data_IF_775934743906
#
_entry.id   IF_775934743906
#
_cell.length_a   1.000
_cell.length_b   1.000
_cell.length_c   1.000
_cell.angle_alpha   90.00
_cell.angle_beta   90.00
_cell.angle_gamma   90.00
#
_symmetry.space_group_name_H-M   'P 1'
#
loop_
_entity.id
_entity.type
_entity.pdbx_description
1 polymer ?
#
# COMPACT_ATOMS: atom_id res chain seq x y z
N UNK A 1 -25.60 -9.30 -5.91
CA UNK A 1 -24.97 -10.47 -5.89
C UNK A 1 -23.67 -9.89 -5.54
N UNK A 2 -23.30 -10.76 -4.42
CA UNK A 2 -21.97 -10.60 -3.53
C UNK A 2 -20.49 -10.98 -4.67
N UNK A 3 -19.85 -9.72 -4.66
CA UNK A 3 -18.63 -9.66 -5.77
C UNK A 3 -17.73 -10.43 -4.53
N UNK A 4 -17.55 -11.67 -5.27
CA UNK A 4 -16.52 -13.30 -4.92
C UNK A 4 -15.21 -13.68 -6.00
N UNK A 5 -15.03 -12.64 -6.47
CA UNK A 5 -13.80 -12.49 -7.48
C UNK A 5 -12.56 -11.24 -6.58
N UNK A 6 -11.66 -11.28 -6.65
CA UNK A 6 -10.87 -12.63 -6.62
C UNK A 6 -10.83 -13.40 -5.38
N UNK A 7 -10.51 -14.58 -5.10
CA UNK A 7 -10.29 -15.59 -4.49
C UNK A 7 -8.91 -16.30 -3.96
N UNK A 8 -8.17 -16.48 -3.09
CA UNK A 8 -7.03 -16.59 -3.19
C UNK A 8 -6.06 -17.32 -3.92
N UNK A 9 -6.31 -18.26 -4.03
CA UNK A 9 -5.96 -18.96 -5.72
C UNK A 9 -5.52 -18.21 -6.55
N UNK A 10 -6.67 -17.45 -7.10
CA UNK A 10 -6.56 -16.76 -8.09
C UNK A 10 -5.80 -15.56 -7.98
N UNK A 11 -6.06 -14.93 -7.08
CA UNK A 11 -4.75 -13.84 -6.92
C UNK A 11 -2.97 -14.35 -6.42
N UNK A 12 -2.99 -15.40 -6.39
CA UNK A 12 -1.89 -15.91 -6.58
C UNK A 12 -1.22 -16.30 -7.59
N UNK A 13 -2.12 -17.06 -8.70
CA UNK A 13 -2.01 -17.09 -9.80
C UNK A 13 -1.82 -16.16 -10.41
N UNK A 14 -2.63 -14.32 -10.54
CA UNK A 14 -2.42 -13.60 -11.00
C UNK A 14 -1.05 -13.00 -10.70
N UNK A 15 -0.24 -12.97 -9.62
CA UNK A 15 0.84 -12.42 -8.97
C UNK A 15 1.52 -13.43 -9.55
N UNK A 16 1.62 -14.72 -9.59
CA UNK A 16 2.67 -15.34 -10.39
C UNK A 16 2.85 -14.91 -11.82
N UNK A 17 1.62 -14.68 -12.65
CA UNK A 17 1.90 -14.13 -14.06
C UNK A 17 1.64 -12.48 -14.10
N UNK A 18 1.71 -11.96 -13.18
CA UNK A 18 2.14 -10.23 -13.09
C UNK A 18 3.76 -10.72 -13.09
N UNK A 19 4.47 -11.17 -12.42
CA UNK A 19 5.76 -10.98 -12.03
C UNK A 19 6.46 -12.04 -13.42
N UNK A 20 5.93 -12.75 -14.19
CA UNK A 20 6.28 -13.42 -15.26
C UNK A 20 6.09 -12.04 -16.76
N UNK A 21 4.84 -11.73 -16.27
CA UNK A 21 4.79 -10.63 -17.57
C UNK A 21 5.83 -9.13 -17.29
N UNK A 22 6.05 -8.80 -15.82
CA UNK A 22 6.82 -7.35 -15.88
C UNK A 22 8.39 -8.40 -16.29
N UNK A 23 8.63 -9.75 -16.39
CA UNK A 23 10.27 -10.15 -16.41
C UNK A 23 10.57 -10.25 -17.79
N UNK A 24 9.05 -10.73 -18.99
CA UNK A 24 9.32 -10.95 -20.51
C UNK A 24 9.10 -9.55 -20.88
N UNK A 25 8.05 -8.57 -20.15
CA UNK A 25 8.15 -7.18 -21.04
C UNK A 25 9.32 -6.41 -20.91
N UNK A 26 9.79 -6.49 -19.90
CA UNK A 26 11.16 -5.68 -18.78
C UNK A 26 12.33 -6.27 -20.07
N UNK A 27 12.34 -7.39 -20.09
CA UNK A 27 13.43 -8.48 -21.04
C UNK A 27 12.95 -8.41 -22.70
N UNK A 28 12.25 -8.13 -23.43
CA UNK A 28 11.38 -7.81 -24.61
C UNK A 28 12.06 -5.99 -24.99
N UNK A 29 11.37 -4.78 -23.62
CA UNK A 29 11.57 -3.39 -24.03
C UNK A 29 13.46 -3.36 -23.76
N UNK A 30 14.10 -4.39 -23.10
CA UNK A 30 15.41 -4.14 -22.88
C UNK A 30 16.49 -4.29 -24.08
N UNK A 31 16.00 -5.33 -24.83
CA UNK A 31 16.69 -6.06 -25.93
C UNK A 31 16.19 -5.21 -27.42
N UNK A 32 15.01 -4.48 -27.51
CA UNK A 32 14.37 -3.36 -28.39
C UNK A 32 15.05 -2.33 -28.20
N UNK A 33 15.74 -1.73 -26.94
CA UNK A 33 16.33 -0.71 -26.52
C UNK A 33 17.45 -0.75 -27.04
N UNK A 34 18.28 -2.14 -27.03
CA UNK A 34 19.43 -2.26 -27.34
C UNK A 34 19.85 -2.15 -29.29
N UNK A 35 18.23 -3.03 -29.64
CA UNK A 35 18.70 -3.22 -31.02
C UNK A 35 18.49 -2.01 -31.72
N UNK A 36 18.10 -0.64 -31.26
CA UNK A 36 17.54 0.43 -31.56
C UNK A 36 18.15 1.85 -31.23
N UNK A 37 20.12 1.17 -30.68
CA UNK A 37 20.49 2.13 -29.94
C UNK A 37 20.15 3.15 -29.15
N UNK A 38 18.93 3.06 -28.23
CA UNK A 38 18.35 3.90 -27.54
C UNK A 38 18.66 4.11 -26.00
N UNK A 39 19.18 4.90 -25.57
CA UNK A 39 19.50 4.51 -24.08
C UNK A 39 18.58 3.72 -23.26
N UNK A 40 19.15 2.89 -22.46
CA UNK A 40 18.06 1.98 -21.98
C UNK A 40 17.55 2.61 -20.10
N UNK A 41 16.64 3.36 -20.23
CA UNK A 41 16.14 3.44 -19.23
C UNK A 41 15.51 2.10 -18.31
N UNK A 42 16.06 1.77 -17.38
CA UNK A 42 15.57 0.83 -16.61
C UNK A 42 14.35 0.94 -15.90
N UNK A 43 14.73 1.71 -15.11
CA UNK A 43 13.38 2.56 -14.61
C UNK A 43 12.01 2.77 -15.30
N UNK A 44 12.25 3.33 -16.24
CA UNK A 44 11.30 3.29 -17.32
C UNK A 44 10.74 2.17 -17.82
N UNK A 45 11.30 1.16 -18.57
CA UNK A 45 11.28 -0.11 -19.03
C UNK A 45 10.40 -0.88 -17.72
N UNK A 46 10.87 -0.89 -16.56
CA UNK A 46 10.15 -1.46 -15.30
C UNK A 46 8.83 -0.61 -15.15
N UNK A 47 8.78 0.50 -15.13
CA UNK A 47 7.89 1.20 -14.82
C UNK A 47 6.64 1.08 -16.32
N UNK A 48 6.79 0.57 -17.59
CA UNK A 48 5.92 0.16 -18.71
C UNK A 48 5.15 -1.13 -18.17
N UNK A 49 6.59 -2.47 -17.97
CA UNK A 49 6.39 -3.50 -17.63
C UNK A 49 5.20 -3.48 -16.44
N UNK A 50 5.22 -3.25 -15.42
CA UNK A 50 4.18 -2.81 -14.62
C UNK A 50 3.24 -2.41 -14.87
N UNK A 51 2.64 -1.47 -15.15
CA UNK A 51 1.61 -0.94 -15.99
C UNK A 51 1.37 -2.22 -17.11
N UNK A 52 1.43 -2.60 -17.70
CA UNK A 52 0.84 -3.60 -18.91
C UNK A 52 0.98 -4.83 -17.98
N UNK A 53 1.45 -5.93 -17.03
CA UNK A 53 1.11 -6.49 -16.30
C UNK A 53 0.07 -6.28 -15.07
N UNK A 54 0.03 -5.21 -14.86
CA UNK A 54 -1.45 -4.80 -13.38
C UNK A 54 -2.39 -4.74 -14.49
N UNK A 55 -2.28 -3.52 -15.14
CA UNK A 55 -3.40 -3.34 -16.35
C UNK A 55 -3.94 -4.11 -16.63
N UNK A 56 -3.12 -5.39 -17.24
CA UNK A 56 -3.92 -6.52 -17.81
C UNK A 56 -5.28 -7.37 -16.90
N UNK A 57 -4.68 -7.61 -15.88
CA UNK A 57 -5.66 -7.78 -14.86
C UNK A 57 -6.36 -7.06 -14.34
N UNK A 58 -6.53 -5.98 -14.13
CA UNK A 58 -7.49 -4.64 -13.75
C UNK A 58 -8.29 -4.67 -14.79
N UNK A 59 -8.04 -4.74 -16.33
CA UNK A 59 -8.74 -4.75 -17.19
C UNK A 59 -9.79 -6.58 -17.58
N UNK A 60 -8.79 -7.27 -17.36
CA UNK A 60 -9.36 -8.41 -17.48
C UNK A 60 -10.67 -8.64 -16.14
N UNK A 61 -10.75 -7.83 -15.17
CA UNK A 61 -11.37 -8.09 -13.50
C UNK A 61 -13.09 -7.81 -14.24
N UNK A 62 -13.22 -6.72 -15.77
CA UNK A 62 -14.33 -6.65 -16.13
C UNK A 62 -14.91 -8.19 -16.96
N UNK A 63 -14.43 -9.29 -17.05
CA UNK A 63 -15.03 -10.38 -17.14
C UNK A 63 -16.03 -10.93 -16.19
N UNK A 64 -15.46 -11.01 -15.07
CA UNK A 64 -15.51 -11.46 -13.80
C UNK A 64 -16.46 -10.51 -13.03
N UNK A 65 -16.32 -9.45 -12.71
CA UNK A 65 -17.46 -8.06 -12.40
C UNK A 65 -18.11 -7.49 -13.27
N UNK A 66 -18.90 -7.37 -13.33
CA UNK A 66 -20.40 -7.22 -13.53
C UNK A 66 -20.60 -5.56 -13.54
N UNK A 67 -20.06 -4.94 -12.59
CA UNK A 67 -20.02 -3.69 -11.97
C UNK A 67 -19.12 -2.80 -12.80
N UNK A 68 -19.92 -1.01 -12.80
CA UNK A 68 -19.58 -0.09 -13.48
C UNK A 68 -17.19 0.00 -13.37
N UNK A 69 -16.78 0.48 -13.89
CA UNK A 69 -15.13 0.60 -13.54
C UNK A 69 -15.38 1.63 -12.29
N UNK A 70 -16.26 2.69 -12.67
CA UNK A 70 -16.47 3.61 -11.29
C UNK A 70 -16.97 2.78 -10.14
N UNK A 71 -17.44 2.17 -9.84
CA UNK A 71 -17.80 1.72 -8.63
C UNK A 71 -16.91 0.32 -8.56
N UNK A 72 -16.11 -0.32 -9.19
CA UNK A 72 -14.74 -1.31 -9.21
C UNK A 72 -13.62 -0.39 -8.34
N UNK A 73 -13.53 0.78 -8.56
CA UNK A 73 -11.96 1.59 -8.80
C UNK A 73 -13.43 3.15 -7.72
N UNK A 74 -13.10 2.78 -6.85
CA UNK A 74 -14.20 4.12 -6.15
C UNK A 74 -13.16 5.24 -5.45
N UNK A 75 -13.81 6.99 -6.26
CA UNK A 75 -13.05 7.48 -5.84
C UNK A 75 -13.70 8.29 -5.57
N UNK A 76 -14.33 8.15 -4.25
CA UNK A 76 -15.49 9.20 -3.11
C UNK A 76 -14.61 10.06 -2.82
N UNK A 77 -15.16 11.70 -2.65
CA UNK A 77 -14.78 12.22 -1.45
C UNK A 77 -14.87 11.40 -0.40
N UNK A 78 -13.36 11.81 0.09
CA UNK A 78 -13.15 11.34 1.41
C UNK A 78 -12.84 12.64 2.72
N UNK A 79 -12.59 12.30 4.15
CA UNK A 79 -12.12 13.39 4.73
C UNK A 79 -10.55 13.43 4.96
N UNK A 80 -10.11 15.11 4.27
CA UNK A 80 -8.64 15.34 4.17
C UNK A 80 -7.81 14.96 5.53
N UNK A 81 -8.75 14.61 6.73
CA UNK A 81 -7.73 14.49 8.25
C UNK A 81 -6.71 13.66 7.41
N UNK A 82 -7.58 12.09 6.88
CA UNK A 82 -7.15 10.98 6.26
C UNK A 82 -5.46 11.22 5.76
N UNK A 83 -5.83 12.27 5.00
CA UNK A 83 -4.46 12.63 4.36
C UNK A 83 -3.22 13.52 5.11
N UNK A 84 -3.81 14.30 6.35
CA UNK A 84 -2.55 15.08 6.86
C UNK A 84 -2.08 13.65 7.82
N UNK A 85 -3.07 13.14 8.98
CA UNK A 85 -2.78 12.32 9.56
C UNK A 85 -2.06 10.49 9.10
N UNK A 86 -2.52 10.36 7.87
CA UNK A 86 -1.76 10.01 6.99
C UNK A 86 -0.21 10.09 6.41
N UNK A 87 -0.23 11.70 6.20
CA UNK A 87 1.48 11.46 5.63
C UNK A 87 2.24 12.11 6.88
N UNK A 88 1.88 12.17 7.98
CA UNK A 88 2.83 12.71 9.24
C UNK A 88 2.92 10.90 9.18
N UNK A 89 2.36 9.89 9.47
CA UNK A 89 2.36 8.50 9.61
C UNK A 89 3.64 7.91 8.78
N UNK A 90 3.68 8.29 7.33
CA UNK A 90 4.15 8.36 6.45
C UNK A 90 5.19 8.55 6.23
N UNK A 91 5.97 9.78 6.75
CA UNK A 91 6.99 10.20 7.19
C UNK A 91 8.03 9.53 8.26
N UNK A 92 7.00 9.13 9.31
CA UNK A 92 7.54 8.44 10.38
C UNK A 92 8.05 6.86 10.40
N UNK A 93 6.79 6.66 9.77
CA UNK A 93 7.56 5.14 9.06
C UNK A 93 8.12 5.08 7.97
N UNK A 94 8.41 6.11 7.18
CA UNK A 94 9.53 6.15 6.40
C UNK A 94 10.92 5.64 7.05
N UNK A 95 11.15 6.62 7.99
CA UNK A 95 12.28 6.76 8.54
C UNK A 95 12.67 5.16 10.01
N UNK A 96 11.10 4.72 10.08
CA UNK A 96 11.39 3.62 11.05
C UNK A 96 11.93 2.08 10.16
N UNK A 97 10.75 2.17 9.26
CA UNK A 97 11.10 0.66 8.21
C UNK A 97 12.67 0.99 7.41
N UNK A 98 12.99 1.87 7.21
CA UNK A 98 14.68 2.29 6.76
C UNK A 98 15.40 1.46 7.69
N UNK A 99 15.18 2.09 8.91
CA UNK A 99 16.32 1.03 9.98
C UNK A 99 16.19 -0.09 10.14
N UNK A 100 14.74 -0.71 9.85
CA UNK A 100 14.32 -1.99 10.22
C UNK A 100 15.18 -2.59 9.08
N UNK A 101 15.16 -2.26 7.70
CA UNK A 101 15.67 -2.73 6.48
C UNK A 101 17.26 -2.95 6.93
N UNK A 102 17.55 -1.64 7.72
CA UNK A 102 18.98 -1.69 7.90
C UNK A 102 19.82 -3.09 8.72
N UNK A 103 18.69 -3.25 10.09
CA UNK A 103 18.85 -4.63 10.45
C UNK A 103 18.46 -6.20 9.97
N UNK A 104 17.59 -5.83 9.33
CA UNK A 104 17.19 -7.04 8.19
C UNK A 104 18.45 -7.19 7.48
N UNK A 105 19.10 -6.56 6.80
CA UNK A 105 20.75 -6.01 6.13
C UNK A 105 21.68 -6.93 7.06
N UNK A 106 22.08 -6.85 8.11
CA UNK A 106 22.85 -7.31 9.03
C UNK A 106 22.88 -8.79 9.15
N UNK A 107 21.22 -9.14 9.29
CA UNK A 107 20.85 -10.45 9.38
C UNK A 107 21.01 -10.86 8.42
N UNK A 108 20.66 -10.78 7.31
CA UNK A 108 20.66 -11.72 6.02
C UNK A 108 20.92 -10.45 4.92
N UNK A 109 22.57 -10.52 4.64
CA UNK A 109 23.38 -9.89 3.83
C UNK A 109 22.39 -9.57 2.66
N UNK A 110 22.57 -8.50 1.82
CA UNK A 110 22.26 -8.34 0.42
C UNK A 110 23.06 -8.90 -1.08
N UNK A 111 22.67 -9.51 -1.72
CA UNK A 111 23.38 -10.13 -2.86
C UNK A 111 23.80 -9.27 -3.74
N UNK A 112 24.83 -9.07 -4.81
CA UNK A 112 25.15 -7.92 -5.25
C UNK A 112 24.06 -7.34 -6.28
N UNK A 113 23.92 -8.89 -6.95
CA UNK A 113 22.49 -8.37 -8.01
C UNK A 113 21.08 -7.48 -7.26
N UNK A 114 20.90 -7.84 -6.47
CA UNK A 114 20.27 -7.46 -5.79
C UNK A 114 20.55 -5.66 -5.00
N UNK A 115 21.71 -5.53 -4.87
CA UNK A 115 22.57 -4.11 -4.52
C UNK A 115 22.20 -3.32 -6.14
N UNK A 116 22.49 -3.31 -7.22
CA UNK A 116 22.42 -3.40 -8.11
C UNK A 116 20.78 -2.68 -8.89
N UNK A 117 20.13 -3.41 -8.58
CA UNK A 117 18.48 -3.12 -9.00
C UNK A 117 18.55 -2.25 -8.18
N UNK A 118 18.35 -1.77 -6.33
CA UNK A 118 18.06 -1.05 -6.00
C UNK A 118 18.68 0.83 -6.01
N UNK A 119 20.23 0.29 -6.39
CA UNK A 119 21.20 1.04 -6.84
C UNK A 119 20.84 1.66 -8.29
N UNK A 120 20.03 1.07 -9.04
CA UNK A 120 19.70 1.78 -10.21
C UNK A 120 18.02 2.91 -9.94
N UNK A 121 17.26 2.14 -8.77
CA UNK A 121 16.08 2.97 -9.16
C UNK A 121 16.41 4.26 -8.32
N UNK A 122 17.12 4.66 -7.68
CA UNK A 122 17.64 5.93 -7.51
C UNK A 122 18.73 6.64 -8.60
N UNK A 123 19.46 5.89 -8.98
CA UNK A 123 20.76 6.37 -9.99
C UNK A 123 20.03 6.27 -11.67
N UNK A 124 18.75 6.30 -11.76
CA UNK A 124 18.70 5.79 -13.33
C UNK A 124 19.32 6.80 -14.38
N UNK A 125 19.29 6.25 -15.96
CA UNK A 125 20.22 6.96 -16.47
C UNK A 125 18.89 8.37 -17.04
N UNK A 126 17.16 8.12 -16.73
CA UNK A 126 16.49 9.17 -16.73
C UNK A 126 16.38 10.00 -15.80
N UNK A 127 17.66 9.75 -14.58
CA UNK A 127 17.18 10.48 -13.76
C UNK A 127 16.15 10.89 -12.96
N UNK A 128 16.00 11.43 -11.84
CA UNK A 128 14.76 11.80 -10.99
C UNK A 128 13.34 11.57 -12.00
N UNK A 129 13.42 12.46 -13.07
CA UNK A 129 12.07 12.48 -13.91
C UNK A 129 11.47 10.88 -14.32
N UNK A 130 12.31 10.19 -14.27
CA UNK A 130 11.93 8.48 -14.88
C UNK A 130 11.64 7.95 -13.49
N UNK A 131 12.21 8.11 -12.29
CA UNK A 131 12.23 7.43 -10.90
C UNK A 131 10.49 7.84 -10.46
N UNK A 132 11.07 9.13 -10.85
CA UNK A 132 9.20 10.00 -9.78
C UNK A 132 8.55 9.36 -10.65
N UNK A 133 8.44 9.66 -11.48
CA UNK A 133 7.16 9.03 -12.81
C UNK A 133 7.19 7.62 -12.43
N UNK A 134 8.23 6.49 -12.43
CA UNK A 134 7.53 5.14 -12.47
C UNK A 134 7.53 4.89 -10.56
N UNK A 135 8.12 5.57 -9.98
CA UNK A 135 7.96 5.01 -8.73
C UNK A 135 6.55 6.15 -7.38
N UNK A 136 6.44 7.04 -7.95
CA UNK A 136 5.76 8.08 -7.24
C UNK A 136 4.23 8.04 -8.05
N UNK A 137 3.70 7.88 -9.37
CA UNK A 137 2.99 7.91 -9.59
C UNK A 137 1.99 6.51 -10.69
N UNK A 138 2.92 5.44 -11.21
CA UNK A 138 3.13 4.67 -12.04
C UNK A 138 2.26 3.36 -11.15
N UNK A 139 3.90 3.13 -10.62
CA UNK A 139 3.63 1.72 -9.12
C UNK A 139 1.93 2.38 -8.29
N UNK A 140 2.12 3.39 -7.87
CA UNK A 140 1.10 3.72 -6.93
C UNK A 140 -0.23 3.50 -7.37
N UNK A 141 -0.54 3.33 -8.75
CA UNK A 141 -1.53 4.24 -9.26
C UNK A 141 -1.96 2.45 -9.40
N UNK A 142 -1.13 1.76 -9.82
CA UNK A 142 -1.65 0.42 -10.66
C UNK A 142 -1.40 -0.34 -9.54
N UNK A 143 -0.81 -0.90 -8.59
CA UNK A 143 -0.96 -1.05 -6.84
C UNK A 143 -1.74 -1.35 -6.16
N UNK A 144 -2.08 -0.10 -6.20
CA UNK A 144 -3.74 0.08 -5.19
C UNK A 144 -5.19 0.25 -5.87
N UNK A 145 -4.89 0.11 -6.95
CA UNK A 145 -6.32 -0.18 -8.32
C UNK A 145 -6.32 -1.93 -7.97
N UNK A 146 -5.00 -2.70 -7.81
CA UNK A 146 -5.06 -4.33 -8.34
C UNK A 146 -5.53 -4.75 -6.66
N UNK A 147 -4.50 -4.49 -5.64
CA UNK A 147 -4.26 -4.62 -4.10
C UNK A 147 -5.59 -4.08 -3.24
N UNK A 148 -6.18 -3.05 -3.45
CA UNK A 148 -7.47 -2.43 -2.69
C UNK A 148 -8.96 -2.50 -3.56
N UNK A 149 -8.53 -1.96 -4.81
CA UNK A 149 -9.91 -2.57 -5.99
C UNK A 149 -10.18 -3.96 -6.32
N UNK A 150 -9.21 -5.03 -6.52
CA UNK A 150 -9.49 -6.23 -6.51
C UNK A 150 -9.17 -7.26 -5.78
N UNK A 151 -8.10 -7.34 -4.73
CA UNK A 151 -7.84 -8.48 -4.13
C UNK A 151 -8.24 -8.33 -2.61
N UNK A 152 -8.40 -7.21 -2.32
CA UNK A 152 -8.85 -6.76 -0.75
C UNK A 152 -10.51 -6.79 -1.04
N UNK A 153 -11.19 -6.26 -1.99
CA UNK A 153 -12.41 -6.52 -1.58
C UNK A 153 -12.85 -7.95 -1.86
N UNK A 154 -12.17 -8.96 -2.64
CA UNK A 154 -12.23 -10.32 -3.41
C UNK A 154 -12.31 -10.95 -1.93
N UNK A 155 -11.41 -10.78 -1.12
CA UNK A 155 -11.15 -10.93 0.41
C UNK A 155 -12.11 -10.86 1.29
N UNK A 156 -12.17 -9.24 1.64
CA UNK A 156 -13.81 -8.76 2.32
C UNK A 156 -15.20 -9.91 2.00
N UNK A 157 -15.27 -10.06 0.62
CA UNK A 157 -16.47 -10.69 0.67
C UNK A 157 -16.27 -12.09 0.75
N UNK A 158 -15.51 -12.68 1.17
CA UNK A 158 -15.36 -13.97 1.50
C UNK A 158 -14.42 -14.70 3.19
N UNK A 159 -14.20 -13.39 3.59
CA UNK A 159 -13.39 -13.86 5.27
C UNK A 159 -13.51 -12.71 5.75
N UNK A 160 -13.31 -12.64 7.35
CA UNK A 160 -12.97 -11.82 8.21
C UNK A 160 -12.30 -10.24 8.07
N UNK A 161 -12.99 -9.12 7.83
CA UNK A 161 -11.86 -7.76 7.60
C UNK A 161 -10.11 -7.87 8.52
N UNK A 162 -10.20 -8.48 9.53
CA UNK A 162 -8.61 -8.24 9.78
C UNK A 162 -7.66 -9.69 8.96
N UNK A 163 -8.44 -10.59 8.46
CA UNK A 163 -7.66 -12.02 7.78
C UNK A 163 -7.72 -11.79 6.79
N UNK A 164 -8.57 -10.65 5.85
CA UNK A 164 -8.57 -9.93 4.35
C UNK A 164 -7.51 -8.82 4.77
N UNK A 165 -7.70 -8.20 5.55
CA UNK A 165 -6.41 -7.06 5.78
C UNK A 165 -4.89 -7.78 5.27
N UNK A 166 -4.68 -8.77 6.53
CA UNK A 166 -3.28 -8.94 6.59
C UNK A 166 -3.07 -10.03 5.31
N UNK A 167 -3.74 -10.90 4.95
CA UNK A 167 -3.76 -11.52 3.93
C UNK A 167 -3.38 -10.52 2.45
N UNK A 168 -4.09 -9.49 2.10
CA UNK A 168 -3.89 -8.94 0.86
C UNK A 168 -2.48 -7.79 1.27
N UNK A 169 -2.42 -7.64 2.44
CA UNK A 169 -1.04 -6.92 2.70
C UNK A 169 0.15 -7.63 2.72
N UNK A 170 0.32 -9.40 2.80
CA UNK A 170 1.13 -10.22 2.92
C UNK A 170 1.61 -10.65 1.26
N UNK A 171 0.63 -10.11 0.60
CA UNK A 171 0.39 -10.45 -1.07
C UNK A 171 1.45 -9.52 -1.37
N UNK A 172 0.52 -8.19 -0.90
CA UNK A 172 1.67 -7.47 -1.30
C UNK A 172 2.84 -6.87 -1.09
N UNK A 173 3.19 -7.10 -0.24
CA UNK A 173 4.54 -7.48 0.13
C UNK A 173 5.46 -8.57 -0.42
N UNK A 174 4.81 -10.14 -0.76
CA UNK A 174 5.71 -10.71 -1.41
C UNK A 174 6.13 -10.98 -2.59
N UNK A 175 5.01 -9.57 -3.66
CA UNK A 175 4.94 -9.33 -4.96
C UNK A 175 6.84 -8.43 -5.41
N UNK A 176 6.65 -7.91 -3.81
CA UNK A 176 8.29 -7.04 -4.27
C UNK A 176 9.38 -8.14 -4.70
N UNK A 177 9.25 -9.97 -3.88
CA UNK A 177 10.49 -10.63 -4.39
C UNK A 177 11.29 -10.16 -3.75
N UNK A 178 11.64 -9.74 -2.74
CA UNK A 178 12.48 -9.15 -2.11
C UNK A 178 12.82 -8.86 -0.36
N UNK A 179 13.26 -9.84 -0.02
CA UNK A 179 13.24 -10.58 0.89
C UNK A 179 13.65 -9.47 2.28
N UNK A 180 14.21 -8.31 2.29
CA UNK A 180 14.57 -6.91 2.86
C UNK A 180 13.33 -5.96 2.84
N UNK A 181 12.50 -6.56 1.56
CA UNK A 181 11.12 -5.36 1.23
C UNK A 181 9.77 -6.44 2.07
N UNK A 182 9.95 -7.13 2.68
CA UNK A 182 9.22 -7.91 3.47
C UNK A 182 8.27 -7.43 4.11
N UNK A 183 8.97 -7.01 4.93
CA UNK A 183 8.34 -6.06 6.38
C UNK A 183 7.88 -4.58 6.19
N UNK A 184 8.42 -3.86 5.28
CA UNK A 184 7.83 -2.50 5.09
C UNK A 184 6.68 -2.90 4.45
N UNK A 185 6.41 -3.58 3.10
CA UNK A 185 5.46 -3.14 2.02
C UNK A 185 4.10 -3.80 3.24
N UNK A 186 4.21 -4.63 3.98
CA UNK A 186 3.46 -5.65 4.95
C UNK A 186 2.71 -4.46 5.76
N UNK A 187 3.49 -4.03 6.22
CA UNK A 187 3.20 -2.75 7.39
C UNK A 187 2.28 -1.70 6.54
N UNK A 188 2.59 -1.42 5.51
CA UNK A 188 2.05 0.02 4.24
C UNK A 188 1.07 -0.82 4.20
N UNK A 189 0.98 -1.54 3.41
CA UNK A 189 -0.33 -2.20 3.04
C UNK A 189 -1.28 -2.93 3.93
N UNK A 190 -1.05 -3.04 5.26
CA UNK A 190 -2.34 -3.34 5.87
C UNK A 190 -2.71 -2.12 6.45
N UNK A 191 -2.17 -0.99 6.37
CA UNK A 191 -2.48 0.31 6.78
C UNK A 191 -3.21 1.02 5.75
N UNK A 192 -2.87 1.25 4.34
CA UNK A 192 -3.87 1.36 3.24
C UNK A 192 -5.23 0.52 2.82
N UNK A 193 -5.01 -1.05 3.32
CA UNK A 193 -6.43 -1.88 3.61
C UNK A 193 -7.23 -1.38 4.86
N UNK A 194 -6.84 -0.43 5.74
CA UNK A 194 -7.51 -0.03 6.68
C UNK A 194 -8.20 1.51 6.25
N UNK A 195 -7.46 2.13 6.10
CA UNK A 195 -7.66 3.18 5.48
C UNK A 195 -8.56 3.03 4.12
N UNK A 196 -8.44 2.49 3.40
CA UNK A 196 -9.66 1.99 1.93
C UNK A 196 -11.13 1.45 2.61
N UNK A 197 -10.72 0.80 3.60
CA UNK A 197 -12.13 0.02 4.22
C UNK A 197 -12.76 0.85 4.93
N UNK A 198 -12.07 2.40 5.24
CA UNK A 198 -12.45 3.43 6.38
C UNK A 198 -13.38 4.26 5.60
N UNK A 199 -12.26 5.03 4.01
CA UNK A 199 -12.81 5.77 3.39
C UNK A 199 -14.04 5.23 2.40
N UNK A 200 -13.66 3.85 1.82
CA UNK A 200 -14.53 3.46 1.04
C UNK A 200 -13.78 4.06 -0.63
N UNK A 201 -12.47 5.05 -0.41
CA UNK A 201 -11.46 5.18 -1.50
C UNK A 201 -10.26 4.99 -1.60
N UNK A 202 -9.95 4.94 -2.66
CA UNK A 202 -8.60 4.54 -3.56
C UNK A 202 -7.80 5.50 -3.41
N UNK A 203 -8.29 6.96 -3.45
CA UNK A 203 -7.65 7.99 -3.73
C UNK A 203 -6.63 8.13 -2.37
N UNK A 204 -7.13 8.74 -1.33
CA UNK A 204 -6.14 8.67 0.30
C UNK A 204 -4.85 7.16 -0.08
N UNK A 205 -5.31 6.23 -0.43
CA UNK A 205 -4.39 5.12 -0.27
C UNK A 205 -3.20 5.41 -1.25
N UNK A 206 -3.47 5.65 -2.86
CA UNK A 206 -2.62 6.48 -4.16
C UNK A 206 -2.31 7.60 -3.55
N UNK A 207 -2.37 8.93 -3.00
CA UNK A 207 -1.38 9.71 -3.00
C UNK A 207 -0.52 9.17 -1.52
N UNK A 208 -0.94 8.69 -0.64
CA UNK A 208 0.07 8.53 0.46
C UNK A 208 1.32 7.50 0.38
N UNK A 209 0.48 6.27 -0.33
CA UNK A 209 1.84 5.69 -1.28
C UNK A 209 2.49 6.64 -2.05
N UNK A 210 1.97 7.27 -2.91
CA UNK A 210 3.10 7.93 -3.55
C UNK A 210 3.81 9.15 -2.75
N UNK A 211 3.36 9.41 -1.69
CA UNK A 211 4.11 10.05 -0.78
C UNK A 211 5.44 9.56 -0.41
N UNK A 212 4.92 8.07 0.54
CA UNK A 212 5.94 7.14 0.95
C UNK A 212 7.08 6.71 -0.15
N UNK A 213 6.64 6.54 -1.51
CA UNK A 213 7.70 6.32 -2.24
C UNK A 213 8.63 7.51 -2.56
N UNK A 214 7.85 9.00 -2.38
CA UNK A 214 9.05 9.98 -2.70
C UNK A 214 9.64 10.39 -1.67
N UNK A 215 9.55 10.23 -0.50
CA UNK A 215 10.15 10.68 0.53
C UNK A 215 11.86 10.13 0.51
N UNK A 216 12.17 8.98 0.18
CA UNK A 216 13.64 8.69 0.05
C UNK A 216 14.12 9.16 -1.31
N UNK A 217 13.05 9.45 -2.60
CA UNK A 217 13.88 9.84 -3.59
C UNK A 217 13.61 11.71 -3.55
N UNK A 218 13.06 12.55 -2.51
CA UNK A 218 13.15 13.73 -1.94
C UNK A 218 14.52 13.62 -1.40
N UNK A 219 14.75 13.28 -0.66
CA UNK A 219 16.21 12.95 0.40
C UNK A 219 17.12 12.99 -0.41
N UNK A 220 17.43 11.72 -1.08
CA UNK A 220 18.58 11.46 -2.37
C UNK A 220 18.44 12.31 -3.71
N UNK A 221 17.55 12.76 -4.01
CA UNK A 221 17.61 13.21 -5.40
C UNK A 221 17.47 15.06 -5.54
N UNK A 222 16.29 15.40 -4.97
CA UNK A 222 16.40 16.46 -4.56
C UNK A 222 16.94 17.72 -3.53
N UNK A 223 17.07 16.68 -2.57
CA UNK A 223 17.73 17.75 -1.33
C UNK A 223 19.04 17.66 -1.40
N UNK A 224 19.62 16.21 -1.93
CA UNK A 224 20.52 15.93 -2.02
C UNK A 224 21.37 15.96 -0.31
N UNK A 225 20.60 15.39 1.09
CA UNK A 225 20.98 15.23 2.12
C UNK A 225 21.15 14.14 2.49
N UNK A 226 22.75 13.64 2.88
CA UNK A 226 23.32 12.72 3.16
C UNK A 226 23.26 12.36 4.77
N UNK A 227 21.72 11.37 5.41
CA UNK A 227 21.70 10.56 6.71
C UNK A 227 22.30 9.05 6.67
N UNK A 228 22.90 9.17 7.23
CA UNK A 228 23.81 7.80 7.69
C UNK A 228 22.40 6.78 7.36
N UNK A 229 22.34 5.15 6.93
CA UNK A 229 21.40 4.34 7.21
C UNK A 229 20.46 4.82 6.97
N UNK A 230 19.70 5.74 6.56
CA UNK A 230 18.30 6.87 5.65
C UNK A 230 18.70 6.28 3.72
N UNK A 231 19.78 7.54 3.59
CA UNK A 231 20.00 7.68 2.18
C UNK A 231 21.16 6.54 1.91
N UNK A 232 20.43 5.40 1.62
CA UNK A 232 21.52 4.45 1.27
C UNK A 232 22.07 4.43 -0.21
N UNK A 233 23.51 4.90 -0.46
CA UNK A 233 24.07 4.97 -1.86
C UNK A 233 24.42 3.37 -2.20
N UNK A 234 25.52 2.87 -1.02
CA UNK A 234 26.17 1.71 -1.43
C UNK A 234 25.47 0.48 -0.50
N UNK A 235 24.74 -0.75 -0.86
CA UNK A 235 24.09 -1.27 0.00
C UNK A 235 24.89 -2.57 0.37
N UNK A 236 26.50 -2.82 0.31
CA UNK A 236 26.83 -3.62 0.29
C UNK A 236 27.61 -3.18 2.14
N UNK A 237 27.30 -2.00 2.57
CA UNK A 237 27.59 -1.74 4.03
C UNK A 237 26.34 -1.10 4.42
N UNK A 238 26.31 -1.76 5.50
CA UNK A 238 24.92 -1.51 6.21
C UNK A 238 25.61 -0.52 7.15
N UNK A 239 24.98 0.70 7.07
CA UNK A 239 25.08 2.16 8.19
C UNK A 239 23.94 2.00 8.94
N UNK A 240 24.03 2.46 10.83
CA UNK A 240 22.77 2.30 11.47
C UNK A 240 22.27 4.05 11.27
N UNK A 241 20.99 4.62 11.52
CA UNK A 241 20.53 5.56 11.58
C UNK A 241 21.14 6.21 12.97
N UNK A 242 21.12 7.90 12.95
CA UNK A 242 21.28 8.19 14.01
C UNK A 242 20.47 8.46 15.01
N UNK A 243 20.68 7.77 16.64
CA UNK A 243 19.44 7.83 17.16
C UNK A 243 18.42 8.80 17.05
N UNK A 244 18.40 10.31 17.21
CA UNK A 244 17.59 11.20 17.28
C UNK A 244 16.76 11.16 16.46
N UNK A 245 17.09 10.27 14.62
CA UNK A 245 16.42 10.41 13.68
C UNK A 245 15.15 9.49 13.77
N UNK A 246 15.76 8.08 14.29
CA UNK A 246 14.80 6.96 14.78
C UNK A 246 13.94 7.59 16.23
N UNK A 247 14.77 8.34 17.34
CA UNK A 247 13.69 8.83 17.68
C UNK A 247 12.29 9.76 17.03
N UNK A 248 12.91 10.51 16.16
CA UNK A 248 11.83 11.60 15.13
C UNK A 248 11.09 10.73 14.57
N UNK A 249 11.27 9.35 14.05
CA UNK A 249 10.70 8.63 13.23
C UNK A 249 9.47 7.98 14.56
N UNK A 250 9.88 7.65 15.89
CA UNK A 250 8.84 7.16 16.53
C UNK A 250 7.92 7.85 16.92
N UNK A 251 8.40 9.57 17.10
CA UNK A 251 7.52 10.23 17.78
C UNK A 251 6.54 10.65 16.79
N UNK A 252 6.67 10.84 15.19
CA UNK A 252 5.91 11.07 14.46
C UNK A 252 5.13 10.07 14.00
N UNK A 253 5.57 8.66 14.23
CA UNK A 253 4.51 7.58 14.30
C UNK A 253 3.41 7.90 15.54
N UNK A 254 3.99 7.65 16.45
CA UNK A 254 3.19 7.66 18.16
C UNK A 254 2.25 9.45 17.64
N UNK A 255 2.72 10.19 17.17
CA UNK A 255 1.86 11.30 17.12
C UNK A 255 0.43 10.80 16.28
N UNK A 256 0.96 10.20 15.04
CA UNK A 256 0.01 10.06 13.93
C UNK A 256 -1.16 9.24 14.48
N UNK A 257 -0.89 8.19 15.42
CA UNK A 257 -1.40 7.26 15.92
C UNK A 257 -2.63 7.79 17.05
N UNK A 258 -1.95 8.95 17.74
CA UNK A 258 -3.10 9.53 18.79
C UNK A 258 -3.80 10.75 18.04
N UNK A 259 -3.45 11.52 16.81
CA UNK A 259 -4.40 11.80 16.31
C UNK A 259 -4.97 10.94 15.34
N UNK A 260 -5.20 9.89 14.83
CA UNK A 260 -5.74 8.81 14.19
C UNK A 260 -6.87 8.66 15.60
N UNK A 261 -6.22 8.24 16.76
CA UNK A 261 -7.40 7.71 17.31
C UNK A 261 -8.52 8.58 18.02
N UNK A 262 -8.17 10.10 18.18
CA UNK A 262 -8.76 11.40 18.64
C UNK A 262 -9.86 11.46 17.26
N UNK A 263 -9.25 11.74 15.90
CA UNK A 263 -10.39 12.40 14.89
C UNK A 263 -10.84 11.57 13.85
N UNK A 264 -10.24 10.35 14.02
CA UNK A 264 -10.76 9.16 12.78
C UNK A 264 -11.39 7.97 13.23
N UNK A 265 -11.34 7.31 14.55
CA UNK A 265 -11.31 6.10 15.15
C UNK A 265 -12.69 6.27 15.70
N UNK A 266 -13.67 5.25 14.58
CA UNK A 266 -14.62 5.21 15.09
C UNK A 266 -15.15 5.27 16.53
N UNK A 267 -15.98 6.38 17.37
CA UNK A 267 -16.27 6.50 18.36
C UNK A 267 -17.14 4.92 18.58
N UNK A 268 -16.72 4.52 19.92
CA UNK A 268 -17.28 3.51 20.31
C UNK A 268 -18.75 3.50 20.71
N UNK A 269 -20.13 3.07 19.92
CA UNK A 269 -21.22 3.18 20.49
C UNK A 269 -21.80 3.39 21.75
N UNK A 270 -22.02 4.19 22.86
CA UNK A 270 -22.24 4.13 24.11
C UNK A 270 -23.40 3.05 23.89
N UNK A 271 -23.07 2.45 25.08
CA UNK A 271 -24.14 1.43 25.40
C UNK A 271 -25.70 2.03 25.69
N UNK A 272 -26.85 1.85 24.43
CA UNK A 272 -27.77 2.02 24.64
C UNK A 272 -28.19 1.81 25.89
N UNK A 273 -28.84 3.13 26.93
CA UNK A 273 -29.20 2.81 27.87
C UNK A 273 -30.54 2.08 28.19
N UNK A 274 -30.54 1.33 28.68
CA UNK A 274 -31.53 0.32 28.43
C UNK A 274 -33.24 1.07 29.26
N UNK A 275 -33.98 1.91 28.66
CA UNK A 275 -35.08 2.01 29.55
C UNK A 275 -35.83 1.11 30.12
N UNK A 276 -36.06 0.94 30.78
CA UNK A 276 -37.24 -0.25 31.60
C UNK A 276 -37.85 0.56 31.87
N UNK A 277 -39.11 0.91 30.73
CA UNK A 277 -40.35 1.30 30.59
C UNK A 277 -41.02 0.27 31.53
N UNK A 278 -41.39 0.41 32.99
CA UNK A 278 -42.37 -0.02 33.67
C UNK A 278 -43.62 0.34 33.54
N UNK A 279 -44.35 -0.62 32.56
CA UNK A 279 -45.68 -0.87 32.09
C UNK A 279 -46.29 -0.88 33.58
N UNK A 280 -46.67 -0.76 34.64
CA UNK A 280 -47.47 -1.00 35.57
C UNK A 280 -49.07 -1.45 34.85
N UNK A 281 -49.86 -2.36 35.38
CA UNK A 281 -51.03 -2.71 35.18
C UNK A 281 -51.82 -2.11 35.86
N UNK A 282 -52.58 -1.95 35.05
CA UNK A 282 -54.38 -1.35 35.96
C UNK A 282 -55.11 -2.30 34.68
N UNK A 283 -56.00 -3.12 35.94
CA UNK A 283 -57.23 -3.88 35.83
C UNK A 283 -58.08 -3.01 35.36
N UNK A 284 -59.19 -4.03 34.64
CA UNK A 284 -60.47 -3.19 34.48
C UNK A 284 -61.08 -4.34 34.88
N UNK A 285 -62.56 -3.77 35.26
CA UNK A 285 -63.18 -4.64 35.54
C UNK A 285 -64.33 -5.33 34.72
N UNK A 286 -64.79 -6.56 34.69
CA UNK A 286 -66.03 -7.13 33.77
C UNK A 286 -67.14 -6.30 34.12
N UNK A 287 -68.14 -6.09 32.79
CA UNK A 287 -69.61 -6.17 33.19
C UNK A 287 -70.29 -6.80 31.62
N UNK A 288 -71.00 -7.60 31.65
CA UNK A 288 -71.89 -8.45 31.74
C UNK A 288 -72.88 -7.84 30.91
N UNK A 289 -73.61 -8.55 30.02
CA UNK A 289 -75.09 -8.33 29.37
C UNK A 289 -75.26 -7.65 28.60
N UNK A 290 -75.68 -8.08 27.16
CA UNK A 290 -76.97 -8.44 26.92
C UNK A 290 -76.85 -9.00 25.58
#
# INVERSE_FOLDING_TARGET
MEIRYPGIKQTIGMLALIVLFQAVAGAVLGILANVLHVPADTTLIGGLANTFAFGFFILRSKKFLKEPFTQRFPLPPFDWRYLVIGSILMVGLSIVLSELDNLTRVVLPMPEFFQNIYGSLFQSEGGFVSSFFTLCIVAPITEELFFRGLVLRGFLSRMAKTKAILLSALLFSLIHLSPWQLIGPFIIGSIFAVIYIETQSLLPTILLHSLFNFLPLLVMSVLKVSIPGYSVTEYSVVEFQPLWFDLLGLFLVGIALVFYRFFLAPKASSPISGGTDGTEGKNAPSSSSS
#
